data_IF_644287746492
#
_entry.id   IF_644287746492
#
_cell.length_a   1.000
_cell.length_b   1.000
_cell.length_c   1.000
_cell.angle_alpha   90.00
_cell.angle_beta   90.00
_cell.angle_gamma   90.00
#
_symmetry.space_group_name_H-M   'P 1'
#
loop_
_entity.id
_entity.type
_entity.pdbx_description
1 polymer ?
#
# COMPACT_ATOMS: atom_id res chain seq x y z
N UNK A 1 8.50 -6.09 -7.22
CA UNK A 1 8.75 -6.23 -8.56
C UNK A 1 9.69 -5.78 -9.43
N UNK A 2 10.92 -4.42 -9.05
CA UNK A 2 11.70 -4.85 -9.64
C UNK A 2 12.84 -5.46 -9.70
N UNK A 3 12.96 -6.15 -8.55
CA UNK A 3 13.63 -7.48 -8.55
C UNK A 3 13.62 -8.74 -10.02
N UNK A 4 11.66 -8.99 -10.47
CA UNK A 4 11.21 -9.87 -10.94
C UNK A 4 11.62 -9.56 -12.33
N UNK A 5 11.46 -8.15 -12.20
CA UNK A 5 11.53 -7.83 -13.79
C UNK A 5 12.81 -7.77 -14.57
N UNK A 6 13.98 -7.45 -13.37
CA UNK A 6 15.47 -7.68 -13.66
C UNK A 6 15.98 -9.05 -13.91
N UNK A 7 15.13 -9.83 -12.83
CA UNK A 7 15.65 -11.57 -13.26
C UNK A 7 15.38 -12.05 -14.68
N UNK A 8 13.76 -11.62 -15.06
CA UNK A 8 13.36 -11.96 -16.18
C UNK A 8 13.64 -11.09 -17.52
N UNK A 9 14.52 -10.53 -17.22
CA UNK A 9 16.00 -10.06 -18.00
C UNK A 9 17.31 -10.55 -17.90
N UNK A 10 17.71 -11.40 -17.27
CA UNK A 10 18.40 -12.12 -17.08
C UNK A 10 19.32 -11.51 -16.23
N UNK A 11 19.24 -10.81 -15.36
CA UNK A 11 20.20 -10.19 -14.68
C UNK A 11 20.03 -11.50 -13.56
N UNK A 12 21.55 -11.05 -12.82
CA UNK A 12 21.54 -10.93 -11.13
C UNK A 12 21.29 -9.92 -10.07
N UNK A 13 20.74 -10.02 -9.45
CA UNK A 13 19.79 -9.25 -8.49
C UNK A 13 20.12 -9.95 -7.47
N UNK A 14 21.06 -8.68 -6.14
CA UNK A 14 20.60 -8.65 -5.04
C UNK A 14 20.19 -7.53 -4.35
N UNK A 15 19.12 -7.98 -2.97
CA UNK A 15 18.10 -6.83 -2.67
C UNK A 15 18.80 -6.77 -1.25
N UNK A 16 18.59 -5.65 -1.06
CA UNK A 16 19.03 -5.37 0.75
C UNK A 16 17.74 -4.62 1.35
N UNK A 17 17.50 -5.42 2.43
CA UNK A 17 16.01 -4.64 2.69
C UNK A 17 16.82 -4.95 4.74
N UNK A 18 16.17 -3.63 5.19
CA UNK A 18 16.94 -3.24 6.57
C UNK A 18 16.00 -3.75 7.26
N UNK A 19 15.04 -4.12 7.43
CA UNK A 19 13.68 -5.09 7.91
C UNK A 19 14.10 -6.21 8.38
N UNK A 20 13.42 -7.40 8.81
CA UNK A 20 13.60 -8.56 8.89
C UNK A 20 12.49 -9.28 7.97
N UNK A 21 11.34 -8.29 7.42
CA UNK A 21 10.41 -8.86 7.17
C UNK A 21 9.43 -9.83 8.17
N UNK A 22 9.90 -9.88 8.89
CA UNK A 22 8.91 -10.85 9.93
C UNK A 22 7.27 -10.22 10.34
N UNK A 23 7.05 -9.17 9.89
CA UNK A 23 6.15 -8.69 10.57
C UNK A 23 5.22 -7.52 9.84
N UNK A 24 4.87 -7.94 8.55
CA UNK A 24 4.30 -6.83 7.81
C UNK A 24 2.79 -6.53 7.86
N UNK A 25 2.49 -5.17 9.23
CA UNK A 25 1.41 -5.36 9.66
C UNK A 25 1.32 -4.21 8.73
N UNK A 26 0.45 -3.76 7.66
CA UNK A 26 0.00 -2.72 6.94
C UNK A 26 -1.52 -2.63 6.33
N UNK A 27 -2.06 -1.46 5.89
CA UNK A 27 -3.12 -0.99 5.43
C UNK A 27 -3.78 -2.08 4.40
N UNK A 28 -4.97 -1.83 3.63
CA UNK A 28 -5.01 -2.09 2.19
C UNK A 28 -4.54 -1.52 1.07
N UNK A 29 -3.52 -1.85 -0.21
CA UNK A 29 -3.57 -0.83 -1.49
C UNK A 29 -4.63 -1.77 -2.13
N UNK A 30 -5.10 -0.37 -2.96
CA UNK A 30 -6.07 -0.38 -4.44
C UNK A 30 -4.93 -0.37 -5.59
N UNK A 31 -5.18 -1.68 -6.10
CA UNK A 31 -4.32 -1.80 -7.26
C UNK A 31 -5.39 -1.42 -8.44
N UNK A 32 -4.89 -0.89 -9.13
CA UNK A 32 -5.32 0.47 -10.52
C UNK A 32 -4.72 -0.48 -11.93
N UNK A 33 -5.53 -0.23 -12.68
CA UNK A 33 -5.23 -1.24 -14.19
C UNK A 33 -4.12 -1.35 -14.84
N UNK A 34 -3.17 -0.01 -14.42
CA UNK A 34 -1.69 0.15 -14.90
C UNK A 34 -1.04 -0.99 -13.68
N UNK A 35 -1.19 -0.61 -12.83
CA UNK A 35 -0.50 -1.58 -11.80
C UNK A 35 -0.66 -3.45 -11.99
N UNK A 36 -1.93 -3.65 -12.23
CA UNK A 36 -2.33 -4.93 -12.11
C UNK A 36 -1.76 -5.40 -13.46
N UNK A 37 -2.02 -5.01 -14.49
CA UNK A 37 -1.19 -5.08 -16.43
C UNK A 37 0.32 -6.02 -15.74
N UNK A 38 1.43 -4.91 -14.99
CA UNK A 38 2.43 -5.02 -14.97
C UNK A 38 2.65 -5.82 -13.73
N UNK A 39 1.76 -6.21 -13.14
CA UNK A 39 1.78 -7.31 -11.78
C UNK A 39 1.63 -8.49 -12.57
N UNK A 40 0.37 -8.54 -13.25
CA UNK A 40 0.55 -10.12 -13.82
C UNK A 40 1.40 -10.11 -14.89
N UNK A 41 2.45 -9.06 -15.98
CA UNK A 41 3.56 -9.00 -16.54
C UNK A 41 4.50 -10.10 -15.90
N UNK A 42 4.50 -10.14 -14.48
CA UNK A 42 5.59 -10.72 -13.76
C UNK A 42 4.82 -11.72 -13.21
N UNK A 43 4.75 -12.33 -13.89
CA UNK A 43 3.61 -13.83 -13.37
C UNK A 43 2.02 -13.21 -11.89
N UNK A 44 2.39 -11.82 -11.12
CA UNK A 44 1.56 -12.00 -10.10
C UNK A 44 0.37 -11.75 -10.36
N UNK A 45 -0.30 -13.14 -9.99
CA UNK A 45 -2.40 -12.95 -10.50
C UNK A 45 -2.90 -12.21 -8.81
N UNK A 46 -3.43 -10.84 -8.79
CA UNK A 46 -4.20 -11.14 -7.57
C UNK A 46 -5.01 -11.35 -6.73
N UNK A 47 -6.08 -12.14 -7.68
CA UNK A 47 -6.95 -12.98 -7.38
C UNK A 47 -6.64 -14.37 -6.45
N UNK A 48 -5.53 -14.66 -6.60
CA UNK A 48 -4.54 -15.71 -6.24
C UNK A 48 -4.08 -15.51 -4.88
N UNK A 49 -4.01 -14.25 -5.09
CA UNK A 49 -2.98 -13.66 -3.42
C UNK A 49 -3.70 -12.67 -2.66
N UNK A 50 -5.21 -13.02 -2.61
CA UNK A 50 -6.19 -12.64 -1.38
C UNK A 50 -6.59 -11.23 -1.88
N UNK A 51 -6.15 -11.25 -2.71
CA UNK A 51 -7.14 -9.53 -3.63
C UNK A 51 -8.49 -9.58 -3.80
N UNK A 52 -9.62 -8.71 -3.41
CA UNK A 52 -11.03 -8.58 -3.38
C UNK A 52 -11.27 -7.25 -4.79
N UNK A 53 -11.96 -8.07 -5.70
CA UNK A 53 -12.36 -7.31 -6.98
C UNK A 53 -13.12 -5.74 -6.63
N UNK A 54 -12.36 -4.73 -7.15
CA UNK A 54 -13.37 -3.59 -7.18
C UNK A 54 -14.30 -3.88 -7.71
N UNK A 55 -15.73 -3.49 -7.34
CA UNK A 55 -17.55 -3.72 -8.46
C UNK A 55 -17.36 -2.14 -8.58
N UNK A 56 -17.32 -1.34 -7.84
CA UNK A 56 -17.61 -0.05 -7.90
C UNK A 56 -17.07 0.94 -6.88
N UNK A 57 -17.13 2.06 -7.21
CA UNK A 57 -16.62 3.45 -6.47
C UNK A 57 -17.94 4.41 -6.37
N UNK A 58 -17.70 4.37 -5.02
CA UNK A 58 -18.83 5.67 -4.70
C UNK A 58 -18.60 6.42 -4.18
N UNK A 59 -19.32 7.75 -4.13
CA UNK A 59 -18.76 9.15 -3.47
C UNK A 59 -20.17 9.33 -2.88
N UNK A 60 -19.83 9.83 -1.30
CA UNK A 60 -21.01 9.63 -0.61
C UNK A 60 -20.46 10.77 0.18
N UNK A 61 -22.00 12.07 0.69
CA UNK A 61 -21.62 13.06 1.38
C UNK A 61 -21.38 12.70 3.20
N UNK A 62 -20.48 12.90 3.58
CA UNK A 62 -20.08 12.39 4.84
C UNK A 62 -20.56 13.04 6.06
N UNK A 63 -22.21 13.91 5.49
CA UNK A 63 -22.56 14.74 6.82
C UNK A 63 -23.96 13.88 6.90
N UNK A 64 -24.60 13.53 5.38
CA UNK A 64 -25.74 12.78 5.29
C UNK A 64 -26.45 11.10 5.03
N UNK A 65 -24.38 10.62 4.48
CA UNK A 65 -24.72 9.18 3.78
C UNK A 65 -25.00 9.53 2.49
N UNK A 66 -25.75 10.41 2.28
CA UNK A 66 -26.39 10.21 0.96
C UNK A 66 -24.93 9.58 -0.14
N UNK A 67 -25.68 8.69 -1.21
CA UNK A 67 -25.15 8.88 -2.55
C UNK A 67 -24.62 9.48 -3.53
N UNK A 68 -23.67 10.41 -3.50
CA UNK A 68 -23.29 11.86 -4.51
C UNK A 68 -22.93 10.73 -6.07
N UNK A 69 -22.57 9.72 -6.24
CA UNK A 69 -22.06 9.42 -7.71
C UNK A 69 -21.59 7.93 -7.15
N UNK A 70 -21.91 6.95 -8.03
CA UNK A 70 -21.63 5.52 -8.22
C UNK A 70 -21.07 5.26 -9.39
N UNK A 71 -19.99 5.00 -9.46
CA UNK A 71 -19.43 4.21 -10.80
C UNK A 71 -19.26 2.72 -11.11
N UNK A 72 -19.90 2.06 -11.72
CA UNK A 72 -19.79 0.79 -11.44
C UNK A 72 -18.49 0.45 -13.03
N UNK A 73 -17.93 -0.98 -12.81
CA UNK A 73 -17.25 -1.46 -13.86
C UNK A 73 -17.79 -1.62 -14.87
N UNK A 74 -19.56 -1.65 -15.20
CA UNK A 74 -19.70 -1.96 -16.33
C UNK A 74 -20.00 -1.02 -17.28
N UNK A 75 -19.63 0.83 -16.79
CA UNK A 75 -19.48 1.94 -17.32
C UNK A 75 -18.21 2.21 -17.67
N UNK A 76 -16.93 1.25 -17.42
CA UNK A 76 -15.64 1.39 -17.45
C UNK A 76 -15.45 0.34 -18.55
N UNK A 77 -16.31 -0.79 -18.54
CA UNK A 77 -16.01 -1.56 -19.88
C UNK A 77 -16.62 -1.33 -20.74
N UNK A 78 -17.88 -0.81 -21.05
CA UNK A 78 -18.63 0.03 -22.09
C UNK A 78 -17.43 1.28 -22.68
N UNK A 79 -16.59 1.59 -22.16
CA UNK A 79 -15.35 2.76 -22.33
C UNK A 79 -14.51 2.45 -23.30
N UNK A 80 -13.82 1.32 -22.75
CA UNK A 80 -12.40 1.05 -22.99
C UNK A 80 -12.54 -0.21 -23.97
N UNK A 81 -11.33 -0.25 -25.02
CA UNK A 81 -10.78 -1.48 -25.57
C UNK A 81 -10.61 -2.49 -24.91
N UNK A 82 -11.43 -3.91 -24.77
CA UNK A 82 -10.81 -4.96 -24.06
C UNK A 82 -9.50 -5.06 -23.41
N UNK A 83 -7.92 -4.71 -24.42
CA UNK A 83 -6.51 -4.67 -23.66
C UNK A 83 -6.71 -3.76 -22.37
N UNK A 84 -7.53 -2.53 -22.18
CA UNK A 84 -7.71 -1.63 -21.24
C UNK A 84 -8.66 -1.69 -20.12
N UNK A 85 -9.81 -3.35 -20.19
CA UNK A 85 -10.38 -3.56 -19.45
C UNK A 85 -10.06 -4.61 -18.03
N UNK A 86 -8.62 -4.20 -17.61
CA UNK A 86 -7.85 -4.63 -16.31
C UNK A 86 -8.49 -4.14 -14.97
N UNK A 87 -9.12 -4.90 -14.68
CA UNK A 87 -10.19 -4.83 -12.78
C UNK A 87 -9.26 -4.36 -12.43
N UNK A 88 -9.82 -3.64 -11.42
CA UNK A 88 -9.22 -2.59 -10.06
C UNK A 88 -9.17 -4.04 -8.94
N UNK A 89 -8.10 -3.92 -7.91
CA UNK A 89 -8.02 -4.85 -6.42
C UNK A 89 -7.93 -4.49 -5.58
N UNK A 90 -8.48 -4.77 -4.19
CA UNK A 90 -8.04 -3.92 -2.83
C UNK A 90 -7.50 -5.21 -2.85
N UNK A 91 -6.16 -5.39 -1.89
CA UNK A 91 -4.95 -5.97 -1.81
C UNK A 91 -4.25 -6.02 -0.27
N UNK A 92 -4.48 -6.79 0.63
CA UNK A 92 -3.27 -6.46 1.79
C UNK A 92 -1.80 -6.39 1.44
N UNK A 93 -1.44 -5.28 1.75
CA UNK A 93 -0.23 -4.85 1.41
C UNK A 93 1.08 -5.97 1.32
N UNK A 94 0.46 -7.06 3.11
CA UNK A 94 1.56 -7.64 3.13
C UNK A 94 1.16 -8.80 2.24
N UNK A 95 0.30 -9.22 2.07
CA UNK A 95 -0.02 -10.54 0.84
C UNK A 95 0.59 -10.15 -0.54
N UNK A 96 0.54 -8.66 -1.09
CA UNK A 96 1.63 -8.42 -1.93
C UNK A 96 2.62 -8.60 -1.68
N UNK A 97 3.08 -7.94 -1.24
CA UNK A 97 4.50 -7.90 -0.70
C UNK A 97 5.52 -8.93 -0.60
N UNK A 98 4.93 -10.21 0.10
CA UNK A 98 5.22 -11.66 0.17
C UNK A 98 4.99 -12.50 -0.90
N UNK A 99 3.98 -12.45 -1.80
CA UNK A 99 3.79 -12.95 -3.30
C UNK A 99 4.57 -12.43 -4.23
N UNK A 100 5.28 -11.14 -4.26
CA UNK A 100 6.34 -10.52 -4.75
C UNK A 100 7.60 -10.95 -4.40
N UNK A 101 7.50 -10.65 -3.25
CA UNK A 101 8.95 -11.55 -2.29
C UNK A 101 9.37 -12.74 -3.10
N UNK A 102 8.23 -13.80 -2.47
CA UNK A 102 8.30 -15.62 -3.20
C UNK A 102 8.27 -15.39 -4.58
N UNK A 103 7.52 -14.96 -5.34
CA UNK A 103 8.35 -14.75 -6.79
C UNK A 103 9.53 -14.11 -7.48
N UNK A 104 10.08 -13.22 -6.68
CA UNK A 104 11.45 -12.90 -6.67
C UNK A 104 12.36 -13.78 -6.06
N UNK A 105 12.69 -14.41 -5.14
CA UNK A 105 13.13 -15.34 -4.70
C UNK A 105 13.61 -16.85 -5.48
N UNK A 106 12.19 -17.30 -6.26
CA UNK A 106 11.92 -18.62 -6.89
C UNK A 106 12.98 -17.85 -8.18
N UNK A 107 13.05 -16.77 -8.69
CA UNK A 107 13.80 -16.24 -10.14
C UNK A 107 15.05 -16.49 -9.43
N UNK A 108 15.62 -16.75 -8.00
CA UNK A 108 17.00 -16.42 -8.10
C UNK A 108 17.63 -15.11 -7.62
N UNK A 109 16.71 -14.38 -7.03
CA UNK A 109 16.91 -12.87 -6.55
C UNK A 109 17.30 -13.80 -4.83
N UNK A 110 18.71 -13.27 -5.17
CA UNK A 110 19.25 -12.86 -3.65
C UNK A 110 18.57 -11.80 -2.84
N UNK A 111 18.34 -12.23 -1.70
CA UNK A 111 16.85 -11.14 -0.80
C UNK A 111 17.76 -11.11 0.94
N UNK A 112 19.08 -10.15 1.05
CA UNK A 112 19.65 -9.78 2.29
C UNK A 112 18.32 -8.95 3.14
N UNK A 113 18.01 -9.86 4.12
CA UNK A 113 17.46 -9.04 5.09
C UNK A 113 17.61 -8.80 6.79
N UNK A 114 17.75 -7.64 7.40
CA UNK A 114 18.21 -7.00 8.59
C UNK A 114 19.75 -6.37 7.71
N UNK A 115 19.30 -5.84 6.53
CA UNK A 115 20.52 -5.23 6.03
C UNK A 115 20.60 -3.73 5.79
N UNK A 116 20.80 -3.07 6.81
CA UNK A 116 20.55 -1.34 6.80
C UNK A 116 21.71 -0.77 5.58
N UNK A 117 21.30 -0.40 4.67
CA UNK A 117 22.43 0.58 3.61
C UNK A 117 22.95 1.56 4.46
N UNK A 118 23.63 2.16 4.63
CA UNK A 118 24.07 3.46 5.96
C UNK A 118 24.91 4.25 3.88
N UNK A 119 25.46 4.06 3.00
CA UNK A 119 25.63 5.10 1.99
C UNK A 119 25.70 4.26 1.00
N UNK A 120 25.78 5.13 -0.52
CA UNK A 120 26.21 4.75 -1.61
C UNK A 120 27.26 5.38 -1.54
N UNK A 121 28.18 4.77 -2.41
CA UNK A 121 29.46 5.67 -3.61
C UNK A 121 28.73 5.34 -4.27
N UNK A 122 28.52 6.31 -5.55
CA UNK A 122 27.98 6.05 -6.80
C UNK A 122 29.45 6.09 -7.37
N UNK A 123 30.30 6.85 -7.39
CA UNK A 123 31.83 6.49 -7.82
C UNK A 123 32.43 4.82 -8.04
N UNK A 124 32.33 4.15 -6.91
CA UNK A 124 32.57 2.90 -6.92
C UNK A 124 31.46 2.05 -7.24
N UNK A 125 29.95 2.35 -7.44
CA UNK A 125 28.78 1.82 -7.22
C UNK A 125 28.90 0.38 -6.51
N UNK A 126 29.09 1.12 -4.75
CA UNK A 126 29.41 0.31 -3.78
C UNK A 126 28.28 0.43 -2.96
N UNK A 127 27.54 -0.42 -2.30
CA UNK A 127 26.43 0.34 -0.99
C UNK A 127 27.11 0.04 0.12
N UNK A 128 27.49 0.90 0.92
CA UNK A 128 27.68 0.34 2.65
C UNK A 128 27.04 0.45 3.40
N UNK A 129 26.82 -0.95 3.89
CA UNK A 129 25.57 -1.78 4.85
C UNK A 129 26.47 -0.87 6.56
N UNK A 130 25.31 -0.91 7.32
CA UNK A 130 25.26 -0.34 9.10
C UNK A 130 26.56 -1.10 9.69
N UNK A 131 26.67 -2.24 9.54
CA UNK A 131 27.75 -3.48 10.16
C UNK A 131 29.37 -2.74 9.58
N UNK A 132 29.14 -2.29 8.34
CA UNK A 132 30.49 -1.80 7.53
C UNK A 132 31.12 -2.65 6.43
N UNK A 133 30.40 -3.65 6.02
CA UNK A 133 30.09 -4.65 5.02
C UNK A 133 29.90 -4.30 3.45
N UNK A 134 30.38 -3.93 2.53
CA UNK A 134 30.43 -3.72 1.56
C UNK A 134 29.86 -4.56 0.39
N UNK A 135 28.87 -3.57 -0.67
CA UNK A 135 28.83 -4.53 -1.74
C UNK A 135 28.91 -3.95 -2.95
N UNK A 136 29.55 -4.23 -4.11
CA UNK A 136 29.52 -4.04 -5.31
C UNK A 136 28.41 -4.68 -6.23
N UNK A 137 28.05 -3.77 -7.21
CA UNK A 137 27.06 -4.06 -8.64
C UNK A 137 27.26 -3.11 -9.66
N UNK A 138 26.67 -3.81 -11.00
CA UNK A 138 27.37 -2.74 -11.47
C UNK A 138 25.81 -1.50 -11.87
N UNK A 139 25.08 -1.79 -10.98
CA UNK A 139 23.16 -0.55 -11.06
C UNK A 139 23.09 -1.23 -9.72
N UNK A 140 22.92 -0.11 -9.07
CA UNK A 140 22.48 0.54 -7.94
C UNK A 140 20.78 1.02 -7.91
N UNK A 141 19.95 0.36 -7.60
CA UNK A 141 18.35 0.79 -7.76
C UNK A 141 17.86 1.14 -6.39
N UNK A 142 18.07 2.37 -5.97
CA UNK A 142 17.16 3.44 -4.84
C UNK A 142 15.66 3.05 -5.17
N UNK A 143 15.34 2.23 -4.29
CA UNK A 143 13.96 1.91 -3.97
C UNK A 143 13.48 1.42 -2.21
N UNK A 144 14.14 2.77 -1.94
CA UNK A 144 14.24 2.87 -0.19
C UNK A 144 13.07 3.67 0.08
N UNK A 145 11.99 3.84 -0.41
CA UNK A 145 11.04 4.55 0.11
C UNK A 145 11.09 6.15 0.09
N UNK A 146 9.84 6.51 1.03
CA UNK A 146 9.66 8.01 0.95
C UNK A 146 11.00 8.91 1.66
N UNK A 147 11.68 8.35 2.73
CA UNK A 147 12.95 8.57 3.50
C UNK A 147 13.89 7.96 2.82
N UNK A 148 14.06 7.89 1.15
CA UNK A 148 15.08 7.82 0.27
C UNK A 148 16.96 8.25 0.93
N UNK A 149 17.71 7.19 1.10
CA UNK A 149 19.07 8.16 1.17
C UNK A 149 19.84 8.10 -0.69
N UNK A 150 19.07 6.58 -0.61
CA UNK A 150 19.84 6.93 -2.65
C UNK A 150 19.14 8.39 -3.56
N UNK A 151 18.29 8.89 -2.71
CA UNK A 151 18.02 10.05 -3.54
C UNK A 151 18.75 11.51 -2.78
N UNK A 152 19.16 11.24 -1.65
CA UNK A 152 20.44 12.04 -1.42
C UNK A 152 21.61 12.53 -2.29
N UNK A 153 22.14 10.99 -2.77
CA UNK A 153 23.25 10.62 -3.41
C UNK A 153 23.45 11.25 -4.92
N UNK A 154 21.61 11.04 -5.20
CA UNK A 154 21.60 11.54 -6.84
C UNK A 154 21.04 13.28 -6.99
N UNK A 155 20.52 13.41 -5.55
CA UNK A 155 20.22 15.18 -5.61
C UNK A 155 21.52 15.58 -4.61
N UNK A 156 21.36 15.14 -4.17
CA UNK A 156 22.54 16.20 -2.82
C UNK A 156 21.99 16.31 -1.45
N UNK A 157 22.20 17.53 -0.78
CA UNK A 157 21.12 17.18 0.85
C UNK A 157 20.64 18.00 0.42
N UNK A 158 20.70 19.03 -1.20
CA UNK A 158 19.80 20.45 -1.02
C UNK A 158 18.07 19.40 -1.31
N UNK A 159 17.88 18.30 -1.34
CA UNK A 159 16.78 18.29 -1.79
C UNK A 159 15.57 17.50 -0.47
N UNK A 160 14.85 18.29 -0.21
CA UNK A 160 14.01 18.49 1.31
C UNK A 160 12.75 17.90 0.80
N UNK A 161 12.35 17.06 1.74
CA UNK A 161 10.67 16.40 1.28
C UNK A 161 9.55 17.94 2.01
N UNK A 162 9.05 17.96 0.87
CA UNK A 162 7.94 19.17 1.70
C UNK A 162 6.60 18.15 2.61
N UNK A 163 6.17 18.35 3.42
CA UNK A 163 5.33 18.09 4.11
C UNK A 163 4.09 17.66 3.62
N UNK A 164 3.25 17.36 3.68
CA UNK A 164 1.85 17.41 3.12
C UNK A 164 0.91 18.08 3.99
N UNK A 165 0.26 19.32 3.20
CA UNK A 165 -1.07 19.70 4.17
C UNK A 165 -2.01 19.22 5.05
N UNK A 166 -2.21 17.65 4.29
CA UNK A 166 -2.92 16.70 4.79
C UNK A 166 -2.41 15.64 5.92
N UNK A 167 -2.92 14.93 6.45
CA UNK A 167 -2.69 13.80 7.48
C UNK A 167 -3.37 12.38 6.66
N UNK A 168 -2.98 11.43 6.88
CA UNK A 168 -3.85 9.96 6.82
C UNK A 168 -3.60 9.56 7.71
N UNK A 169 -4.85 9.05 8.48
CA UNK A 169 -4.85 7.43 9.11
C UNK A 169 -5.27 6.46 8.51
N UNK A 170 -4.55 5.40 8.96
CA UNK A 170 -4.93 3.74 8.24
C UNK A 170 -5.01 2.58 9.10
N UNK A 171 -5.96 2.23 9.16
CA UNK A 171 -6.53 0.86 10.51
C UNK A 171 -7.39 -0.01 9.39
N UNK A 172 -7.53 -1.55 9.60
CA UNK A 172 -8.09 -2.43 9.36
C UNK A 172 -9.29 -2.86 10.30
N UNK A 173 -10.77 -2.94 10.12
CA UNK A 173 -11.46 -3.42 10.95
C UNK A 173 -12.15 -4.70 10.41
N UNK A 174 -12.21 -5.80 10.82
CA UNK A 174 -13.16 -6.98 10.76
C UNK A 174 -14.37 -6.58 10.16
N UNK A 175 -14.46 -7.26 9.16
CA UNK A 175 -16.18 -7.34 8.36
C UNK A 175 -16.89 -7.33 9.01
N UNK A 176 -16.92 -8.09 10.00
CA UNK A 176 -18.10 -8.62 10.72
C UNK A 176 -18.50 -8.23 12.02
N UNK A 177 -17.56 -7.36 12.63
CA UNK A 177 -18.11 -6.55 13.19
C UNK A 177 -18.41 -5.23 13.56
N UNK A 178 -18.56 -5.10 11.71
CA UNK A 178 -19.27 -4.05 11.09
C UNK A 178 -20.65 -4.45 10.38
N UNK A 179 -20.79 -5.71 10.60
CA UNK A 179 -22.16 -6.04 9.42
C UNK A 179 -23.26 -6.76 11.17
N UNK A 180 -22.53 -6.81 12.46
CA UNK A 180 -23.46 -6.95 13.56
C UNK A 180 -24.21 -5.37 14.15
N UNK A 181 -23.34 -4.88 13.49
CA UNK A 181 -23.81 -2.98 13.78
C UNK A 181 -24.86 -2.71 13.34
N UNK A 182 -26.02 -2.38 13.30
CA UNK A 182 -26.79 -1.23 12.48
C UNK A 182 -26.39 -0.11 11.88
N UNK A 183 -25.35 0.08 12.81
CA UNK A 183 -25.25 2.06 12.11
C UNK A 183 -23.85 1.68 11.24
N UNK A 184 -23.55 0.20 11.32
CA UNK A 184 -21.87 0.46 10.81
C UNK A 184 -22.17 -0.42 9.37
N UNK A 185 -23.33 -1.25 9.26
CA UNK A 185 -23.27 -2.28 8.66
C UNK A 185 -23.40 -1.49 6.90
N UNK A 186 -24.16 -0.53 6.94
CA UNK A 186 -24.12 0.52 5.23
C UNK A 186 -22.55 0.31 4.90
N UNK A 187 -21.55 0.31 5.75
CA UNK A 187 -20.29 0.37 4.85
C UNK A 187 -19.96 -1.12 4.81
N UNK A 188 -20.06 -1.93 4.44
CA UNK A 188 -19.99 -3.49 4.02
C UNK A 188 -21.21 -4.02 3.74
N UNK A 189 -22.18 -3.91 3.37
CA UNK A 189 -23.25 -4.00 2.22
C UNK A 189 -23.00 -4.65 0.97
N UNK A 190 -21.80 -3.43 -0.04
CA UNK A 190 -21.55 -4.37 -0.66
C UNK A 190 -19.82 -4.27 -0.40
N UNK A 191 -19.75 -5.71 -0.63
CA UNK A 191 -18.34 -6.37 -0.81
C UNK A 191 -17.34 -6.07 -1.46
N UNK A 192 -17.41 -5.52 -2.78
CA UNK A 192 -16.87 -5.16 -3.90
C UNK A 192 -16.16 -3.75 -3.26
N UNK A 193 -16.72 -2.70 -2.64
CA UNK A 193 -17.59 -1.16 -3.08
C UNK A 193 -16.40 -0.72 -2.37
N UNK A 194 -15.80 0.49 -2.91
CA UNK A 194 -15.02 1.68 -2.47
C UNK A 194 -15.95 2.88 -2.48
N UNK A 195 -15.96 2.84 -1.02
CA UNK A 195 -16.52 4.43 -0.47
C UNK A 195 -15.90 5.38 -0.23
N UNK A 196 -16.02 6.57 -1.04
CA UNK A 196 -15.29 7.87 -0.57
C UNK A 196 -16.25 8.83 0.01
N UNK A 197 -16.04 9.00 1.55
CA UNK A 197 -16.96 9.65 1.94
C UNK A 197 -16.26 11.01 2.38
N UNK A 198 -17.00 12.29 1.52
CA UNK A 198 -16.19 13.52 1.10
C UNK A 198 -17.05 14.43 2.64
N UNK A 199 -16.04 15.27 2.83
CA UNK A 199 -16.40 16.52 3.88
C UNK A 199 -16.25 17.59 3.14
N UNK A 200 -16.16 18.54 4.02
CA UNK A 200 -15.58 20.03 3.33
C UNK A 200 -14.58 20.07 3.20
N UNK A 201 -13.32 19.72 4.32
CA UNK A 201 -11.95 19.74 4.26
C UNK A 201 -11.37 18.48 4.57
N UNK A 202 -11.86 17.23 4.74
CA UNK A 202 -11.77 15.93 4.85
C UNK A 202 -12.53 14.78 4.24
N UNK A 203 -11.90 13.62 4.14
CA UNK A 203 -12.74 12.43 3.54
C UNK A 203 -12.24 11.27 4.65
N UNK A 204 -13.11 9.92 4.36
CA UNK A 204 -12.79 8.92 4.71
C UNK A 204 -13.15 8.19 3.56
N UNK A 205 -12.03 7.38 3.16
CA UNK A 205 -12.00 6.42 2.02
C UNK A 205 -12.02 4.99 2.68
N UNK A 206 -12.71 4.14 2.52
CA UNK A 206 -13.01 3.13 3.00
C UNK A 206 -13.05 1.94 1.56
N UNK A 207 -12.74 0.67 1.53
CA UNK A 207 -12.70 -0.34 1.37
C UNK A 207 -12.71 -1.75 1.57
N UNK A 208 -13.01 -2.74 1.04
CA UNK A 208 -12.67 -4.08 1.88
C UNK A 208 -11.13 -5.15 0.93
N UNK A 209 -10.69 -5.41 1.95
CA UNK A 209 -9.43 -5.95 1.29
C UNK A 209 -9.58 -7.47 1.88
N UNK A 210 -8.22 -8.29 1.86
CA UNK A 210 -8.43 -9.78 2.24
C UNK A 210 -9.85 -10.29 1.65
N UNK A 211 -10.22 -10.15 0.42
CA UNK A 211 -11.41 -11.24 0.08
C UNK A 211 -12.78 -10.88 0.95
N UNK A 212 -12.52 -9.41 1.70
CA UNK A 212 -13.99 -8.91 1.90
C UNK A 212 -13.39 -9.17 3.68
N UNK A 213 -12.65 -10.16 4.32
CA UNK A 213 -12.62 -10.22 5.74
C UNK A 213 -12.45 -8.87 5.98
N UNK A 214 -11.84 -7.83 5.60
CA UNK A 214 -11.49 -6.39 6.61
C UNK A 214 -11.98 -5.13 5.44
N UNK A 215 -12.58 -4.35 5.98
CA UNK A 215 -12.30 -3.07 5.73
C UNK A 215 -11.31 -2.41 6.15
N UNK A 216 -10.65 -1.97 4.86
CA UNK A 216 -9.83 -0.72 5.32
C UNK A 216 -10.13 0.49 5.90
N UNK A 217 -9.97 1.38 6.59
CA UNK A 217 -10.34 2.76 6.86
C UNK A 217 -9.17 3.65 6.76
N UNK A 218 -9.47 4.97 5.98
CA UNK A 218 -8.55 5.80 5.51
C UNK A 218 -9.18 7.39 5.87
N UNK A 219 -8.99 7.81 7.02
CA UNK A 219 -9.53 8.79 7.14
C UNK A 219 -8.41 9.98 6.77
N UNK A 220 -8.42 10.93 5.76
CA UNK A 220 -7.75 12.27 5.52
C UNK A 220 -8.24 13.24 6.48
N UNK A 221 -7.61 14.39 6.78
CA UNK A 221 -7.81 14.80 7.53
C UNK A 221 -6.60 16.39 7.46
N UNK A 222 -6.77 17.64 7.61
CA UNK A 222 -5.77 18.63 7.77
C UNK A 222 -4.74 18.28 8.43
N UNK A 223 -3.42 18.79 8.30
CA UNK A 223 -2.11 18.41 9.10
C UNK A 223 -2.40 18.54 10.58
N UNK A 224 -2.91 19.85 10.47
CA UNK A 224 -3.22 20.79 11.62
C UNK A 224 -4.01 19.98 12.85
N UNK A 225 -5.16 19.14 12.51
CA UNK A 225 -6.33 18.52 13.44
C UNK A 225 -5.27 17.59 13.73
N UNK A 226 -4.55 16.71 12.84
CA UNK A 226 -4.11 14.99 13.38
C UNK A 226 -2.79 15.75 14.78
N UNK A 227 -1.98 16.48 14.43
CA UNK A 227 -1.51 17.28 15.64
C UNK A 227 -1.73 17.41 16.91
N UNK A 228 -3.28 17.83 17.37
CA UNK A 228 -4.03 17.70 18.37
C UNK A 228 -4.08 16.25 18.79
N UNK A 229 -4.37 15.03 17.62
CA UNK A 229 -4.78 13.98 18.03
C UNK A 229 -3.74 12.86 18.48
N UNK A 230 -2.87 13.06 18.23
CA UNK A 230 -1.48 12.36 18.87
C UNK A 230 -1.38 12.74 20.48
N UNK A 231 -1.97 13.29 21.03
CA UNK A 231 -1.76 13.88 22.48
C UNK A 231 -2.87 13.36 23.26
N UNK A 232 -3.94 12.36 22.32
CA UNK A 232 -5.21 12.04 22.85
C UNK A 232 -5.31 10.62 22.84
N UNK A 233 -4.25 9.35 21.91
CA UNK A 233 -4.30 8.34 22.27
C UNK A 233 -3.55 7.84 23.50
N UNK A 234 -3.08 8.64 24.16
CA UNK A 234 -2.41 8.07 25.48
C UNK A 234 -2.91 7.82 26.75
N UNK A 235 -4.43 8.52 26.80
CA UNK A 235 -4.88 8.29 27.86
C UNK A 235 -6.40 7.71 28.01
N UNK A 236 -6.91 6.29 27.56
CA UNK A 236 -8.02 5.26 28.40
C UNK A 236 -7.89 3.97 28.52
N UNK A 237 -6.97 3.12 29.71
CA UNK A 237 -6.66 1.95 29.73
C UNK A 237 -7.82 1.46 30.07
N UNK A 238 -9.33 1.99 30.30
CA UNK A 238 -10.23 1.42 30.23
C UNK A 238 -11.52 0.82 29.72
N UNK A 239 -10.88 1.05 28.17
CA UNK A 239 -12.07 0.08 27.20
C UNK A 239 -11.57 -0.95 27.01
N UNK A 240 -10.20 -1.46 27.24
CA UNK A 240 -10.20 -3.05 27.22
C UNK A 240 -10.17 -3.80 28.58
N UNK A 241 -10.97 -3.46 29.48
CA UNK A 241 -11.25 -4.83 30.72
C UNK A 241 -12.45 -5.29 30.81
N UNK A 242 -12.34 -6.13 30.63
CA UNK A 242 -13.61 -7.14 31.34
C UNK A 242 -14.81 -7.75 29.84
N UNK A 243 -14.79 -8.97 29.80
CA UNK A 243 -14.73 -10.26 30.69
C UNK A 243 -14.34 -11.61 30.09
#
# INVERSE_FOLDING_TARGET
>A
MAACALRDAGQDVDVYEQSQMANEKGAAIALQPNSTVLLRRYGFEPEESGATTMENMMMIDGGTLDVMQEITDKVKEATLSEQRAQKCYFIHRADLHSALRQRATEKGTALHTGCEIKNVDEVANTVILSDGTTAKADVIIGADGVHSRTRKVVFGECYQEQPSALSCFRFLIRTESLREDPETRVFVEKPGSMMDLVGTDRRIILYPCSQGEYLNVLPIVPHQLAEGMHCHFSLCPSIFKRS
#
